data_IF_507565306155
#
_entry.id   IF_507565306155
#
_cell.length_a   1.000
_cell.length_b   1.000
_cell.length_c   1.000
_cell.angle_alpha   90.00
_cell.angle_beta   90.00
_cell.angle_gamma   90.00
#
_symmetry.space_group_name_H-M   'P 1'
#
loop_
_entity.id
_entity.type
_entity.pdbx_description
1 polymer ?
#
# COMPACT_ATOMS: atom_id res chain seq x y z
N UNK A 1 -17.12 0.47 -4.28
CA UNK A 1 -15.79 0.27 -3.12
C UNK A 1 -15.07 -0.06 -3.38
N UNK A 2 -13.62 0.75 -2.65
CA UNK A 2 -12.32 0.29 -3.11
C UNK A 2 -11.38 -0.53 -2.30
N UNK A 3 -11.06 -1.55 -2.11
CA UNK A 3 -10.08 -1.79 -1.30
C UNK A 3 -8.70 -1.42 -1.56
N UNK A 4 -7.46 -1.02 -0.72
CA UNK A 4 -6.74 -0.65 -0.49
C UNK A 4 -5.40 -1.20 -0.09
N UNK A 5 -4.27 -1.61 -0.75
CA UNK A 5 -3.56 -2.67 -0.20
C UNK A 5 -2.29 -2.08 -0.21
N UNK A 6 -1.72 -1.83 1.11
CA UNK A 6 -0.84 -1.47 2.24
C UNK A 6 0.01 -2.35 2.06
N UNK A 7 1.57 -1.93 1.52
CA UNK A 7 2.46 -3.26 1.91
C UNK A 7 2.51 -3.06 3.58
N UNK A 8 2.70 -4.34 3.99
CA UNK A 8 3.80 -5.10 4.87
C UNK A 8 4.87 -4.31 5.00
N UNK A 9 5.87 -4.32 6.57
CA UNK A 9 6.86 -4.05 6.58
C UNK A 9 7.55 -5.24 6.91
N UNK A 10 8.87 -5.82 6.33
CA UNK A 10 9.41 -7.01 6.79
C UNK A 10 10.01 -6.08 8.56
N UNK A 11 10.46 -7.06 9.05
CA UNK A 11 11.25 -7.58 10.48
C UNK A 11 12.55 -6.10 10.42
N UNK A 12 12.68 -5.46 8.56
CA UNK A 12 13.66 -4.24 8.72
C UNK A 12 12.74 -3.00 8.22
N UNK A 13 11.83 -3.28 8.66
CA UNK A 13 10.56 -2.20 8.34
C UNK A 13 10.66 -1.58 6.76
N UNK A 14 11.22 -2.85 5.85
CA UNK A 14 11.35 -2.79 4.27
C UNK A 14 10.09 -3.31 3.54
N UNK A 15 9.11 -2.65 2.79
CA UNK A 15 7.89 -2.50 2.35
C UNK A 15 8.15 -3.83 1.66
N UNK A 16 6.92 -4.88 1.55
CA UNK A 16 7.01 -6.26 0.71
C UNK A 16 6.24 -5.84 -0.43
N UNK A 17 6.91 -6.39 -1.66
CA UNK A 17 5.98 -6.47 -2.52
C UNK A 17 4.65 -7.74 -2.78
N UNK A 18 4.53 -8.51 -1.91
CA UNK A 18 3.55 -9.52 -1.63
C UNK A 18 3.73 -10.02 -0.07
N UNK A 19 2.30 -10.16 0.49
CA UNK A 19 2.55 -11.47 1.31
C UNK A 19 1.41 -12.10 0.97
N UNK A 20 1.06 -13.33 1.49
CA UNK A 20 -0.02 -14.43 1.16
C UNK A 20 -1.35 -13.86 1.71
N UNK A 21 -1.46 -12.91 2.72
CA UNK A 21 -2.38 -12.09 3.61
C UNK A 21 -3.20 -11.41 2.03
N UNK A 22 -2.26 -10.22 1.66
CA UNK A 22 -2.58 -9.28 0.96
C UNK A 22 -3.31 -9.89 -0.32
N UNK A 23 -2.23 -11.17 -1.05
CA UNK A 23 -2.86 -11.77 -2.36
C UNK A 23 -4.02 -12.05 -1.95
N UNK A 24 -4.04 -12.64 -0.89
CA UNK A 24 -5.74 -13.35 -0.67
C UNK A 24 -6.59 -12.30 -0.75
N UNK A 25 -6.85 -11.14 -0.03
CA UNK A 25 -7.29 -10.23 -0.04
C UNK A 25 -7.31 -9.39 -1.59
N UNK A 26 -6.46 -9.05 -1.82
CA UNK A 26 -6.62 -8.78 -3.56
C UNK A 26 -7.35 -9.85 -4.46
N UNK A 27 -7.30 -11.25 -4.37
CA UNK A 27 -8.17 -12.17 -4.91
C UNK A 27 -9.27 -12.24 -4.77
N UNK A 28 -9.82 -12.06 -3.38
CA UNK A 28 -11.41 -12.12 -2.64
C UNK A 28 -12.10 -10.69 -3.29
N UNK A 29 -11.51 -9.43 -3.29
CA UNK A 29 -11.86 -8.32 -3.58
C UNK A 29 -12.57 -8.47 -4.89
N UNK A 30 -11.57 -9.01 -5.80
CA UNK A 30 -11.55 -9.28 -7.12
C UNK A 30 -13.29 -10.23 -7.99
N UNK A 31 -13.30 -11.36 -7.10
CA UNK A 31 -13.97 -12.12 -6.76
C UNK A 31 -14.91 -11.49 -6.45
N UNK A 32 -15.12 -10.43 -5.71
CA UNK A 32 -16.58 -9.65 -5.41
C UNK A 32 -16.59 -8.81 -5.86
N UNK A 33 -16.24 -8.50 -7.18
CA UNK A 33 -16.32 -7.38 -8.17
C UNK A 33 -15.95 -6.04 -7.29
N UNK A 34 -14.75 -6.16 -6.04
CA UNK A 34 -14.68 -4.38 -5.69
C UNK A 34 -13.65 -4.10 -6.38
N UNK A 35 -12.80 -3.13 -6.38
CA UNK A 35 -11.94 -2.50 -7.05
C UNK A 35 -10.47 -2.39 -5.91
N UNK A 36 -9.51 -2.86 -6.47
CA UNK A 36 -8.31 -2.67 -5.88
C UNK A 36 -7.33 -1.98 -6.02
N UNK A 37 -7.05 -1.00 -5.17
CA UNK A 37 -5.75 -0.04 -5.57
C UNK A 37 -4.28 -0.26 -4.35
N UNK A 38 -3.92 -1.05 -5.69
CA UNK A 38 -2.81 -1.71 -5.19
C UNK A 38 -1.34 -0.92 -5.14
N UNK A 39 -0.99 0.05 -3.56
CA UNK A 39 -0.01 0.78 -3.63
C UNK A 39 1.40 0.15 -3.20
N UNK A 40 1.55 -1.41 -2.89
CA UNK A 40 2.45 -1.72 -3.04
C UNK A 40 3.76 -1.76 -4.21
N UNK A 41 3.31 -1.18 -4.98
CA UNK A 41 4.89 -1.29 -5.95
C UNK A 41 4.80 -0.13 -5.66
N UNK A 42 4.29 1.05 -6.03
CA UNK A 42 4.25 2.77 -4.97
C UNK A 42 5.65 2.96 -4.41
N UNK A 43 5.44 1.77 -2.86
CA UNK A 43 6.22 1.84 -1.78
C UNK A 43 7.31 1.49 -2.33
N UNK A 44 7.37 0.32 -3.10
CA UNK A 44 9.04 -0.35 -3.21
C UNK A 44 9.67 0.32 -4.25
N UNK A 45 9.37 1.48 -5.45
CA UNK A 45 9.61 1.85 -6.42
C UNK A 45 10.56 3.38 -4.88
N UNK A 46 9.81 4.12 -4.29
CA UNK A 46 10.22 5.03 -3.40
C UNK A 46 10.57 4.37 -2.89
N UNK A 47 11.00 3.21 -2.13
CA UNK A 47 11.84 2.75 -1.03
C UNK A 47 13.14 2.28 -2.24
N UNK A 48 13.07 1.98 -3.12
CA UNK A 48 14.95 1.97 -4.04
C UNK A 48 15.03 2.70 -4.40
N UNK A 49 14.35 3.64 -4.91
CA UNK A 49 15.11 5.46 -5.32
C UNK A 49 15.73 6.07 -4.07
N UNK A 50 15.01 5.91 -3.22
CA UNK A 50 15.62 7.27 -1.63
C UNK A 50 15.92 6.18 -0.84
N UNK A 51 15.84 5.17 -0.56
CA UNK A 51 15.55 4.27 0.83
C UNK A 51 14.86 5.38 1.77
N UNK A 52 13.51 5.68 1.58
CA UNK A 52 12.42 6.56 2.42
C UNK A 52 12.12 5.22 3.43
N UNK A 53 11.98 5.42 4.89
CA UNK A 53 10.77 4.72 5.91
C UNK A 53 9.47 5.01 6.09
N UNK A 54 8.90 4.02 5.72
CA UNK A 54 7.20 4.25 5.52
C UNK A 54 6.28 3.69 6.94
N UNK A 55 7.17 3.31 7.73
CA UNK A 55 6.65 2.84 9.29
C UNK A 55 7.33 3.59 10.05
N UNK A 56 6.35 3.76 11.52
CA UNK A 56 6.55 4.02 12.84
C UNK A 56 7.81 2.97 13.22
N UNK A 57 8.42 3.23 14.03
CA UNK A 57 9.24 2.60 14.47
C UNK A 57 8.63 1.47 16.03
N UNK A 58 8.96 0.15 15.94
CA UNK A 58 8.49 -0.41 16.81
C UNK A 58 6.55 -0.88 16.56
N UNK A 59 6.06 0.06 15.82
CA UNK A 59 4.58 -0.21 15.56
C UNK A 59 3.83 -0.77 13.91
N UNK A 60 4.67 -0.50 13.15
CA UNK A 60 4.58 -1.25 11.85
C UNK A 60 3.57 -0.26 11.03
N UNK A 61 3.23 0.64 11.85
CA UNK A 61 2.01 1.90 11.30
C UNK A 61 2.50 2.15 10.17
N UNK A 62 2.08 2.73 9.08
CA UNK A 62 1.87 3.76 7.76
C UNK A 62 3.08 5.19 8.99
N UNK A 63 3.78 5.79 8.78
CA UNK A 63 4.45 7.00 9.05
C UNK A 63 3.49 8.53 7.91
N UNK A 64 3.45 9.26 8.28
CA UNK A 64 3.15 10.59 7.46
C UNK A 64 3.88 10.36 6.14
N UNK A 65 5.00 9.69 5.66
CA UNK A 65 5.15 9.96 4.43
C UNK A 65 4.32 8.53 3.38
N UNK A 66 4.22 7.48 4.24
CA UNK A 66 3.29 6.27 4.01
C UNK A 66 1.88 7.16 3.46
N UNK A 67 1.40 7.52 4.83
CA UNK A 67 -0.12 8.41 4.77
C UNK A 67 -0.09 9.10 3.49
N UNK A 68 0.64 10.13 3.10
CA UNK A 68 0.65 10.80 2.22
C UNK A 68 1.04 10.11 0.97
N UNK A 69 0.88 8.92 0.77
CA UNK A 69 1.32 8.80 -0.50
C UNK A 69 0.50 7.79 -0.63
N UNK A 70 -0.09 7.61 0.34
CA UNK A 70 -1.46 6.60 0.15
C UNK A 70 -2.92 7.21 -0.23
N UNK A 71 -2.47 8.91 0.76
CA UNK A 71 -3.85 9.97 0.35
C UNK A 71 -3.80 10.44 -1.20
N UNK A 72 -2.14 10.28 -1.88
CA UNK A 72 -2.02 10.46 -3.14
C UNK A 72 -2.64 9.92 -4.49
N UNK A 73 -2.27 8.59 -3.56
CA UNK A 73 -3.02 7.51 -5.05
C UNK A 73 -4.36 7.57 -4.84
N UNK A 74 -5.09 7.60 -3.85
CA UNK A 74 -6.48 7.26 -3.64
C UNK A 74 -7.30 8.60 -4.26
N UNK A 75 -6.80 9.81 -4.25
CA UNK A 75 -6.96 11.42 -4.92
C UNK A 75 -7.09 11.00 -6.33
N UNK A 76 -6.02 10.32 -7.04
CA UNK A 76 -5.80 10.47 -8.39
C UNK A 76 -6.35 9.03 -8.85
N UNK A 77 -6.68 7.98 -8.19
CA UNK A 77 -7.75 6.61 -8.91
C UNK A 77 -8.57 6.26 -8.34
N UNK A 78 -9.16 6.75 -7.33
CA UNK A 78 -10.33 6.83 -6.99
C UNK A 78 -11.51 8.14 -7.00
N UNK A 79 -11.17 9.46 -6.34
CA UNK A 79 -11.79 10.46 -6.08
C UNK A 79 -11.74 10.92 -7.56
N UNK A 80 -10.79 11.00 -8.66
CA UNK A 80 -10.92 11.70 -9.79
C UNK A 80 -11.28 11.26 -11.23
N UNK A 81 -12.70 10.02 -10.67
CA UNK A 81 -12.94 9.23 -11.43
C UNK A 81 -14.71 9.49 -11.31
N UNK A 82 -14.89 10.41 -10.41
CA UNK A 82 -16.07 11.17 -10.46
C UNK A 82 -15.84 12.58 -10.54
#
# INVERSE_FOLDING_TARGET
>A
MTVVLYPNGSHSLTPLTSTPLLDQIAQIAKQNGFSVLDTRPDFIREFNQYKTDFYLPNDGHPNSTAAKLIADRISKEVISKF
#
